data_IF_983656698015
#
_entry.id   IF_983656698015
#
_cell.length_a   1.000
_cell.length_b   1.000
_cell.length_c   1.000
_cell.angle_alpha   90.00
_cell.angle_beta   90.00
_cell.angle_gamma   90.00
#
_symmetry.space_group_name_H-M   'P 1'
#
loop_
_entity.id
_entity.type
_entity.pdbx_description
1 polymer ?
#
# COMPACT_ATOMS: atom_id res chain seq x y z
N UNK A 1 -15.81 -13.31 -28.72
CA UNK A 1 -15.64 -14.20 -27.69
C UNK A 1 -15.70 -13.30 -26.73
N UNK A 2 -15.69 -13.53 -25.36
CA UNK A 2 -15.65 -13.09 -24.32
C UNK A 2 -14.49 -14.04 -23.26
N UNK A 3 -13.88 -13.72 -22.96
CA UNK A 3 -12.71 -14.37 -21.95
C UNK A 3 -12.12 -13.90 -20.77
N UNK A 4 -13.03 -13.48 -19.52
CA UNK A 4 -12.78 -13.28 -18.10
C UNK A 4 -11.81 -13.97 -17.55
N UNK A 5 -10.99 -13.20 -17.08
CA UNK A 5 -10.03 -14.25 -16.27
C UNK A 5 -9.84 -13.40 -14.69
N UNK A 6 -10.02 -14.11 -13.59
CA UNK A 6 -9.50 -13.97 -12.36
C UNK A 6 -8.39 -14.58 -11.09
N UNK A 7 -7.59 -14.10 -11.07
CA UNK A 7 -6.13 -14.43 -10.29
C UNK A 7 -5.87 -13.83 -8.85
N UNK A 8 -5.76 -14.53 -7.92
CA UNK A 8 -5.02 -13.68 -6.53
C UNK A 8 -4.79 -14.49 -5.75
N UNK A 9 -3.76 -13.88 -4.95
CA UNK A 9 -3.30 -14.82 -3.60
C UNK A 9 -2.62 -14.08 -2.66
N UNK A 10 -2.66 -14.88 -1.50
CA UNK A 10 -2.06 -13.84 0.13
C UNK A 10 -1.26 -15.08 0.57
N UNK A 11 0.07 -14.07 0.87
CA UNK A 11 0.53 -14.67 1.66
C UNK A 11 1.20 -13.88 2.97
N UNK A 12 0.70 -14.48 4.09
CA UNK A 12 1.03 -14.18 5.28
C UNK A 12 2.19 -15.23 5.76
N UNK A 13 3.36 -14.38 6.31
CA UNK A 13 4.18 -15.12 7.54
C UNK A 13 4.64 -14.44 8.66
N UNK A 14 4.71 -14.63 9.64
CA UNK A 14 5.27 -14.32 11.00
C UNK A 14 6.05 -15.92 11.99
N UNK A 15 7.24 -14.67 11.92
CA UNK A 15 8.56 -15.62 12.53
C UNK A 15 8.91 -15.04 14.12
N UNK A 16 8.37 -15.52 15.51
CA UNK A 16 9.04 -14.67 16.39
C UNK A 16 10.47 -15.57 16.78
N UNK A 17 10.97 -14.48 17.76
CA UNK A 17 12.24 -15.12 18.13
C UNK A 17 12.24 -14.53 19.73
N UNK A 18 12.63 -15.49 20.90
CA UNK A 18 13.33 -15.02 22.05
C UNK A 18 14.44 -15.19 22.10
N UNK A 19 15.23 -13.98 22.13
CA UNK A 19 16.28 -13.46 22.29
C UNK A 19 17.10 -13.49 23.38
N UNK A 20 16.19 -13.60 24.54
CA UNK A 20 16.66 -13.61 25.93
C UNK A 20 15.36 -13.76 26.88
N UNK A 21 15.35 -13.62 28.27
CA UNK A 21 14.07 -13.57 29.19
C UNK A 21 13.15 -12.29 28.79
N UNK A 22 13.91 -11.14 28.82
CA UNK A 22 13.07 -9.88 28.79
C UNK A 22 12.96 -9.53 26.65
N UNK A 23 13.58 -10.35 26.11
CA UNK A 23 13.78 -9.86 24.55
C UNK A 23 13.08 -10.48 23.66
N UNK A 24 12.10 -10.02 22.85
CA UNK A 24 11.13 -10.99 21.79
C UNK A 24 11.41 -10.33 20.74
N UNK A 25 11.68 -10.53 19.85
CA UNK A 25 11.89 -10.15 18.13
C UNK A 25 10.87 -11.28 17.62
N UNK A 26 9.79 -10.15 16.53
CA UNK A 26 8.83 -10.52 15.92
C UNK A 26 9.22 -9.66 14.42
N UNK A 27 9.23 -10.84 13.15
CA UNK A 27 9.15 -10.35 12.10
C UNK A 27 7.88 -11.10 11.19
N UNK A 28 7.27 -10.11 10.56
CA UNK A 28 5.85 -10.46 9.89
C UNK A 28 6.05 -10.05 8.77
N UNK A 29 5.21 -10.30 7.53
CA UNK A 29 5.19 -10.17 6.36
C UNK A 29 3.88 -10.21 5.64
N UNK A 30 3.16 -9.71 5.03
CA UNK A 30 1.75 -9.77 3.85
C UNK A 30 2.46 -9.79 2.31
N UNK A 31 2.26 -10.36 1.66
CA UNK A 31 2.05 -9.96 0.67
C UNK A 31 0.42 -10.53 -0.28
N UNK A 32 -0.08 -9.55 -0.72
CA UNK A 32 -1.17 -10.07 -1.67
C UNK A 32 -1.64 -9.12 -3.08
N UNK A 33 -2.01 -9.68 -3.90
CA UNK A 33 -2.16 -9.69 -5.21
C UNK A 33 -3.56 -10.07 -5.89
N UNK A 34 -4.51 -9.11 -6.66
CA UNK A 34 -5.65 -9.59 -7.20
C UNK A 34 -5.43 -8.58 -8.38
N UNK A 35 -5.58 -9.55 -9.27
CA UNK A 35 -5.61 -9.33 -10.79
C UNK A 35 -6.83 -10.08 -11.86
N UNK A 36 -7.76 -9.11 -12.15
CA UNK A 36 -8.84 -8.70 -13.31
C UNK A 36 -8.19 -8.59 -14.12
N UNK A 37 -8.78 -9.63 -15.22
CA UNK A 37 -9.20 -9.29 -16.48
C UNK A 37 -9.90 -9.20 -17.69
N UNK A 38 -10.53 -8.72 -18.83
CA UNK A 38 -11.42 -9.06 -19.47
C UNK A 38 -10.76 -9.09 -20.83
N UNK A 39 -10.83 -9.81 -22.00
CA UNK A 39 -10.63 -10.33 -23.51
C UNK A 39 -11.38 -10.41 -24.05
N UNK A 40 -12.07 -9.26 -24.93
CA UNK A 40 -13.09 -9.76 -26.13
C UNK A 40 -12.11 -10.02 -27.22
N UNK A 41 -12.90 -11.08 -27.92
CA UNK A 41 -12.50 -11.18 -29.76
C UNK A 41 -13.48 -11.24 -30.20
N UNK A 42 -13.64 -10.25 -31.67
CA UNK A 42 -14.70 -10.58 -32.51
C UNK A 42 -14.18 -10.51 -33.95
N UNK A 43 -14.57 -11.14 -34.59
CA UNK A 43 -14.31 -11.40 -36.29
C UNK A 43 -15.32 -11.01 -36.89
N UNK A 44 -15.02 -10.56 -38.19
CA UNK A 44 -15.94 -9.76 -38.82
C UNK A 44 -15.45 -10.00 -40.70
N UNK A 45 -15.60 -10.83 -40.87
CA UNK A 45 -15.32 -11.12 -42.46
C UNK A 45 -13.33 -11.37 -42.39
N UNK A 46 -12.33 -10.30 -42.94
CA UNK A 46 -10.99 -10.11 -42.98
C UNK A 46 -10.54 -9.05 -41.84
N UNK A 47 -11.50 -8.55 -40.88
CA UNK A 47 -11.18 -8.10 -39.38
C UNK A 47 -11.67 -8.42 -37.93
N UNK A 48 -10.36 -7.73 -37.42
CA UNK A 48 -10.34 -8.81 -36.00
C UNK A 48 -10.51 -7.69 -34.87
N UNK A 49 -11.17 -7.20 -34.41
CA UNK A 49 -11.39 -6.28 -32.94
C UNK A 49 -11.31 -6.99 -31.51
N UNK A 50 -10.03 -6.64 -31.12
CA UNK A 50 -9.49 -6.93 -29.61
C UNK A 50 -9.70 -6.24 -28.68
N UNK A 51 -10.06 -6.20 -27.70
CA UNK A 51 -10.13 -5.60 -26.28
C UNK A 51 -9.94 -6.12 -25.56
N UNK A 52 -9.13 -5.56 -24.73
CA UNK A 52 -8.45 -6.50 -23.56
C UNK A 52 -8.00 -4.92 -22.15
N UNK A 53 -9.00 -5.40 -21.21
CA UNK A 53 -8.99 -4.78 -19.86
C UNK A 53 -8.58 -5.76 -18.89
N UNK A 54 -7.85 -4.48 -18.37
CA UNK A 54 -7.29 -5.15 -17.11
C UNK A 54 -7.00 -4.30 -15.78
N UNK A 55 -7.21 -5.31 -14.52
CA UNK A 55 -6.91 -4.35 -13.14
C UNK A 55 -6.33 -5.06 -12.54
N UNK A 56 -5.22 -4.39 -11.60
CA UNK A 56 -4.74 -5.25 -11.04
C UNK A 56 -4.02 -4.45 -9.71
N UNK A 57 -4.23 -4.89 -8.41
CA UNK A 57 -3.81 -4.54 -7.23
C UNK A 57 -3.24 -5.08 -6.71
N UNK A 58 -1.84 -4.15 -5.83
CA UNK A 58 -0.56 -5.33 -5.08
C UNK A 58 -0.52 -4.77 -3.81
N UNK A 59 -0.46 -5.58 -2.67
CA UNK A 59 -0.36 -5.27 -1.05
C UNK A 59 1.03 -5.65 -1.00
N UNK A 60 2.07 -4.90 -0.10
CA UNK A 60 2.83 -5.72 0.39
C UNK A 60 3.44 -5.11 1.76
N UNK A 61 3.68 -6.01 2.70
CA UNK A 61 3.98 -5.30 4.17
C UNK A 61 5.01 -6.26 5.12
N UNK A 62 6.09 -5.48 5.70
CA UNK A 62 7.09 -5.87 6.26
C UNK A 62 7.02 -5.21 7.27
N UNK A 63 7.26 -6.26 8.28
CA UNK A 63 7.58 -5.31 9.73
C UNK A 63 8.25 -6.11 10.71
N UNK A 64 9.15 -5.49 11.25
CA UNK A 64 9.87 -5.68 12.63
C UNK A 64 9.46 -5.10 13.86
N UNK A 65 9.27 -5.81 14.65
CA UNK A 65 8.60 -5.72 16.00
C UNK A 65 9.93 -6.42 17.33
N UNK A 66 9.78 -5.58 18.10
CA UNK A 66 10.91 -5.41 19.59
C UNK A 66 10.25 -5.45 20.34
N UNK A 67 10.22 -6.15 21.44
CA UNK A 67 9.42 -6.40 22.60
C UNK A 67 10.60 -6.03 23.57
N UNK A 68 10.68 -5.40 24.86
CA UNK A 68 11.56 -5.34 25.44
C UNK A 68 11.26 -4.64 27.27
N UNK A 69 11.11 -6.11 28.11
CA UNK A 69 10.52 -5.58 29.49
C UNK A 69 12.02 -5.13 30.25
N UNK A 70 11.92 -3.76 30.23
CA UNK A 70 12.82 -2.86 31.33
C UNK A 70 12.67 -3.26 32.51
N UNK A 71 11.51 -3.60 33.05
CA UNK A 71 10.91 -3.98 34.49
C UNK A 71 9.52 -5.10 34.97
N UNK A 72 9.50 -5.10 35.63
CA UNK A 72 8.31 -5.60 36.18
C UNK A 72 6.98 -4.50 35.91
N UNK A 73 7.30 -3.49 35.53
CA UNK A 73 6.00 -2.61 35.77
C UNK A 73 6.21 -1.89 34.35
N UNK A 74 7.39 -1.75 33.27
CA UNK A 74 7.52 -1.18 32.24
C UNK A 74 8.30 -1.72 30.71
N UNK A 75 7.32 -1.88 30.18
CA UNK A 75 7.82 -2.44 28.65
C UNK A 75 7.50 -1.84 27.62
N UNK A 76 8.21 -1.84 26.75
CA UNK A 76 7.95 -1.07 25.20
C UNK A 76 8.23 -1.93 23.78
N UNK A 77 7.42 -1.88 23.49
CA UNK A 77 7.36 -2.16 21.78
C UNK A 77 8.05 -0.72 20.53
N UNK A 78 9.07 -1.56 20.18
CA UNK A 78 9.31 -0.82 18.84
C UNK A 78 9.31 -1.70 17.72
N UNK A 79 8.40 -0.95 16.80
CA UNK A 79 7.84 -1.60 15.75
C UNK A 79 9.10 -0.56 14.42
N UNK A 80 9.37 -1.29 13.05
CA UNK A 80 9.93 -0.62 11.90
C UNK A 80 8.93 -1.39 11.32
N UNK A 81 8.06 -0.21 10.19
CA UNK A 81 7.52 -0.97 9.31
C UNK A 81 8.03 -0.31 7.77
N UNK A 82 7.87 -1.24 6.64
CA UNK A 82 7.67 -1.10 5.24
C UNK A 82 6.43 -1.43 4.54
N UNK A 83 5.99 -0.39 3.81
CA UNK A 83 4.55 -0.72 3.28
C UNK A 83 4.60 -0.24 1.45
N UNK A 84 4.05 -0.83 0.76
CA UNK A 84 3.70 -0.73 -0.78
C UNK A 84 2.59 -1.46 -0.91
N UNK A 85 1.88 -0.10 -1.83
CA UNK A 85 0.31 -0.78 -2.90
C UNK A 85 0.82 -0.07 -3.74
N UNK A 86 1.03 -0.52 -4.98
CA UNK A 86 0.66 -0.42 -6.70
C UNK A 86 -0.91 -0.78 -6.71
N UNK A 87 -1.38 -0.21 -7.55
CA UNK A 87 -2.78 0.26 -8.31
C UNK A 87 -2.37 0.52 -9.67
N UNK A 88 -2.71 -0.84 -10.72
CA UNK A 88 -3.01 -0.65 -12.23
C UNK A 88 -3.93 -1.03 -12.92
N UNK A 89 -4.30 -0.10 -14.25
CA UNK A 89 -5.82 -0.88 -14.76
C UNK A 89 -5.42 0.04 -16.14
N UNK A 90 -5.75 -0.80 -17.02
CA UNK A 90 -5.43 -0.39 -18.33
C UNK A 90 -6.70 -1.13 -19.29
N UNK A 91 -6.64 -0.41 -20.43
CA UNK A 91 -7.29 -0.80 -21.84
C UNK A 91 -6.43 -0.59 -23.29
N UNK A 92 -6.79 -1.67 -23.38
CA UNK A 92 -5.89 -1.94 -24.98
C UNK A 92 -7.02 -2.31 -25.96
N UNK A 93 -7.43 -1.71 -26.94
CA UNK A 93 -8.15 -2.05 -28.37
C UNK A 93 -7.02 -2.16 -29.50
N UNK A 94 -7.30 -2.81 -30.33
CA UNK A 94 -6.52 -3.13 -31.41
C UNK A 94 -7.68 -3.81 -32.51
N UNK A 95 -7.46 -3.15 -34.01
CA UNK A 95 -8.21 -3.85 -35.49
C UNK A 95 -7.21 -4.35 -35.84
N UNK A 96 -7.46 -5.46 -36.43
CA UNK A 96 -6.41 -6.03 -37.28
C UNK A 96 -7.14 -6.66 -38.72
N UNK A 97 -6.45 -5.64 -39.37
CA UNK A 97 -7.26 -6.31 -41.13
C UNK A 97 -6.54 -6.83 -41.79
N UNK A 98 -6.88 -8.13 -42.16
CA UNK A 98 -6.16 -9.18 -42.91
C UNK A 98 -6.09 -8.71 -44.29
N UNK A 99 -5.35 -8.50 -45.11
CA UNK A 99 -4.94 -7.84 -46.81
C UNK A 99 -4.44 -9.03 -47.44
N UNK A 100 -4.23 -9.03 -48.57
CA UNK A 100 -3.62 -10.27 -49.60
C UNK A 100 -2.17 -9.63 -49.30
N UNK A 101 -1.64 -8.46 -48.85
CA UNK A 101 -0.13 -7.61 -48.66
C UNK A 101 0.34 -7.57 -47.29
N UNK A 102 -0.37 -8.20 -46.26
CA UNK A 102 0.30 -8.33 -45.27
C UNK A 102 -0.79 -7.42 -44.00
N UNK A 103 -1.62 -8.03 -42.63
CA UNK A 103 -1.91 -7.41 -42.08
C UNK A 103 -1.44 -5.79 -41.69
N UNK A 104 -2.51 -5.14 -41.46
CA UNK A 104 -2.68 -3.87 -40.87
C UNK A 104 -3.49 -3.73 -39.66
N UNK A 105 -2.59 -3.53 -38.58
CA UNK A 105 -2.87 -3.09 -36.89
C UNK A 105 -3.33 -1.79 -36.73
N UNK A 106 -4.29 -1.51 -36.31
CA UNK A 106 -4.18 -0.29 -35.75
C UNK A 106 -5.06 -0.57 -34.07
N UNK A 107 -3.81 0.07 -33.04
CA UNK A 107 -4.07 0.18 -31.64
C UNK A 107 -4.00 1.17 -31.06
N UNK A 108 -5.32 1.25 -30.41
CA UNK A 108 -5.20 2.21 -28.85
C UNK A 108 -4.81 1.65 -27.45
N UNK A 109 -4.38 2.18 -26.86
CA UNK A 109 -3.97 1.39 -25.59
C UNK A 109 -3.75 2.89 -24.38
N UNK A 110 -4.40 2.47 -23.30
CA UNK A 110 -4.14 3.37 -22.00
C UNK A 110 -3.94 2.63 -20.88
N UNK A 111 -3.17 2.81 -20.47
CA UNK A 111 -1.99 2.22 -19.01
C UNK A 111 -2.24 3.16 -17.71
N UNK A 112 -2.83 3.07 -16.57
CA UNK A 112 -2.97 3.84 -15.23
C UNK A 112 -1.91 3.06 -14.79
N UNK A 113 -0.94 3.48 -13.94
CA UNK A 113 -0.24 3.33 -12.89
C UNK A 113 -0.21 4.03 -11.52
N UNK A 114 -1.06 3.82 -10.24
CA UNK A 114 -0.63 4.63 -9.31
C UNK A 114 -0.05 3.80 -8.05
N UNK A 115 0.53 4.22 -6.87
CA UNK A 115 1.04 3.55 -5.75
C UNK A 115 1.66 4.68 -4.73
N UNK A 116 1.51 3.47 -3.55
CA UNK A 116 1.81 4.16 -2.01
C UNK A 116 3.44 3.25 -1.41
N UNK A 117 4.31 3.94 -1.01
CA UNK A 117 5.56 3.15 -0.25
C UNK A 117 5.65 4.19 0.91
N UNK A 118 5.67 3.35 1.85
CA UNK A 118 5.66 3.55 3.82
C UNK A 118 6.77 3.17 3.83
N UNK A 119 7.66 3.74 4.85
CA UNK A 119 8.24 3.73 5.74
C UNK A 119 8.28 4.25 7.19
N UNK A 120 7.75 3.47 8.57
CA UNK A 120 8.09 3.96 9.65
C UNK A 120 8.53 3.35 10.70
N UNK A 121 8.23 4.22 11.81
CA UNK A 121 8.72 4.14 13.04
C UNK A 121 8.10 4.45 14.22
N UNK A 122 7.41 3.53 14.97
CA UNK A 122 6.60 3.49 16.39
C UNK A 122 7.21 2.83 17.70
N UNK A 123 7.22 3.77 18.61
CA UNK A 123 7.60 3.15 19.71
C UNK A 123 6.56 3.41 21.01
N UNK A 124 6.02 2.59 21.75
CA UNK A 124 5.08 2.41 22.94
C UNK A 124 5.61 1.97 24.16
N UNK A 125 4.87 2.34 24.92
CA UNK A 125 5.53 1.71 26.35
C UNK A 125 4.34 1.79 27.27
N UNK A 126 4.16 0.45 27.83
CA UNK A 126 2.87 0.33 28.95
C UNK A 126 3.76 0.36 30.01
N UNK A 127 3.38 1.11 31.02
CA UNK A 127 3.75 1.45 32.35
C UNK A 127 3.01 1.42 33.72
N UNK A 128 2.97 0.59 34.64
CA UNK A 128 2.18 0.36 35.65
C UNK A 128 2.76 0.90 36.52
N UNK A 129 2.43 1.74 36.83
CA UNK A 129 3.63 2.42 38.35
C UNK A 129 3.04 1.92 39.84
N UNK A 130 1.94 1.89 39.66
CA UNK A 130 0.96 0.80 41.06
C UNK A 130 -0.62 0.29 40.31
N UNK A 131 -1.58 -0.31 41.40
CA UNK A 131 -2.51 -1.31 40.93
C UNK A 131 -3.47 -0.25 40.45
N UNK A 132 -3.32 1.26 40.49
CA UNK A 132 -4.26 1.53 39.87
C UNK A 132 -4.40 2.91 38.65
N UNK A 133 -3.08 2.37 38.24
CA UNK A 133 -2.40 3.15 37.14
C UNK A 133 -1.84 2.29 36.05
N UNK A 134 -2.85 2.71 34.78
CA UNK A 134 -2.01 1.43 33.77
C UNK A 134 -1.91 2.94 32.18
N UNK A 135 -0.17 3.21 32.49
CA UNK A 135 -0.13 4.61 31.98
C UNK A 135 0.65 4.03 30.37
N UNK A 136 -0.24 4.38 29.45
CA UNK A 136 0.36 4.37 28.19
C UNK A 136 0.93 5.39 27.56
N UNK A 137 2.07 5.29 26.68
CA UNK A 137 2.77 6.47 26.06
C UNK A 137 3.50 5.98 24.85
N UNK A 138 4.01 6.94 23.36
CA UNK A 138 4.42 6.55 22.42
C UNK A 138 4.30 7.16 21.55
N UNK A 139 5.14 7.34 20.24
CA UNK A 139 4.92 8.26 19.25
C UNK A 139 5.23 7.20 17.96
N UNK A 140 5.04 7.63 16.83
CA UNK A 140 5.09 7.03 15.54
C UNK A 140 5.78 8.46 14.42
N UNK A 141 6.42 7.93 13.73
CA UNK A 141 6.54 8.56 12.81
C UNK A 141 6.48 8.07 11.20
N UNK A 142 6.03 8.27 10.12
CA UNK A 142 6.10 7.63 8.63
C UNK A 142 6.08 8.32 7.65
N UNK A 143 7.37 8.05 6.90
CA UNK A 143 7.41 9.05 5.59
C UNK A 143 6.23 8.23 4.50
N UNK A 144 5.53 8.93 3.87
CA UNK A 144 4.87 8.22 2.40
C UNK A 144 5.57 8.90 1.07
N UNK A 145 5.41 8.21 0.31
CA UNK A 145 5.81 8.70 -1.54
C UNK A 145 4.30 8.35 -1.88
N UNK A 146 3.78 9.00 -2.44
CA UNK A 146 2.76 8.89 -3.22
C UNK A 146 2.97 8.85 -4.39
N UNK A 147 3.13 7.79 -5.36
CA UNK A 147 2.49 7.89 -6.84
C UNK A 147 1.53 8.11 -7.60
N UNK A 148 1.05 9.65 -7.73
CA UNK A 148 0.30 10.16 -7.89
C UNK A 148 -1.24 9.69 -8.87
N UNK A 149 -0.48 9.10 -9.98
CA UNK A 149 -0.84 8.14 -11.19
C UNK A 149 0.17 9.02 -12.61
N UNK A 150 0.38 7.72 -13.47
CA UNK A 150 0.70 7.96 -14.68
C UNK A 150 -0.06 7.23 -15.78
N UNK A 151 -0.41 7.79 -16.68
CA UNK A 151 -1.30 7.35 -18.07
C UNK A 151 -0.50 7.38 -18.87
N UNK A 152 0.19 5.92 -19.78
CA UNK A 152 0.68 5.79 -20.36
C UNK A 152 -0.53 5.80 -22.18
N UNK A 153 -0.07 6.66 -22.89
CA UNK A 153 -1.16 6.68 -24.35
C UNK A 153 -0.13 6.04 -24.94
N UNK A 154 -0.70 4.93 -26.04
CA UNK A 154 -0.22 4.30 -27.26
C UNK A 154 -1.24 4.48 -28.45
N UNK A 155 -0.61 5.31 -29.41
CA UNK A 155 -1.76 5.53 -30.45
C UNK A 155 -0.52 4.55 -31.70
N UNK A 156 -1.07 3.71 -32.35
CA UNK A 156 -0.26 2.98 -33.12
C UNK A 156 -1.64 2.67 -34.46
N UNK A 157 -0.93 3.73 -35.48
CA UNK A 157 -1.87 3.54 -36.97
C UNK A 157 -0.72 2.68 -38.25
N UNK A 158 0.37 1.96 -37.73
CA UNK A 158 1.16 2.05 -38.49
C UNK A 158 2.18 2.45 -39.26
N UNK A 159 2.05 2.61 -40.81
CA UNK A 159 3.61 3.60 -40.73
C UNK A 159 2.66 4.95 -41.22
N UNK A 160 1.50 5.46 -40.93
CA UNK A 160 1.07 6.55 -40.78
C UNK A 160 1.22 7.52 -39.37
N UNK A 161 0.65 6.82 -38.45
CA UNK A 161 1.43 8.23 -37.34
C UNK A 161 1.51 6.65 -35.81
N UNK A 162 2.79 7.40 -35.66
CA UNK A 162 2.75 6.17 -33.86
C UNK A 162 3.31 7.62 -32.47
N UNK A 163 2.21 7.51 -31.84
CA UNK A 163 2.42 8.25 -30.11
C UNK A 163 2.59 7.13 -28.88
N UNK A 164 3.38 7.14 -28.51
CA UNK A 164 3.64 6.68 -27.04
C UNK A 164 4.61 7.99 -26.25
N UNK A 165 3.14 8.06 -25.46
CA UNK A 165 3.18 9.21 -24.11
C UNK A 165 2.79 8.77 -22.69
N UNK A 166 4.06 9.42 -21.87
CA UNK A 166 3.14 9.19 -20.32
C UNK A 166 3.17 10.61 -19.79
N UNK A 167 2.34 10.57 -19.41
CA UNK A 167 1.86 11.65 -18.30
C UNK A 167 1.22 11.39 -16.96
N UNK A 168 1.84 12.18 -16.18
CA UNK A 168 1.52 11.68 -14.89
C UNK A 168 2.16 13.10 -14.28
N UNK A 169 1.82 13.22 -12.70
CA UNK A 169 2.54 13.99 -11.71
C UNK A 169 3.38 13.29 -11.18
N UNK A 170 4.08 14.43 -10.75
CA UNK A 170 5.47 13.81 -9.62
C UNK A 170 5.27 13.04 -8.34
N UNK A 171 6.21 12.51 -7.94
CA UNK A 171 5.86 11.77 -7.03
C UNK A 171 5.73 12.78 -5.72
N UNK A 172 4.87 12.61 -4.90
CA UNK A 172 4.71 13.65 -3.62
C UNK A 172 5.45 12.83 -2.38
N UNK A 173 5.44 13.33 -1.45
CA UNK A 173 6.50 12.93 -0.16
C UNK A 173 5.75 13.98 0.85
N UNK A 174 5.19 12.89 1.92
CA UNK A 174 4.79 13.94 3.07
C UNK A 174 5.43 12.74 4.05
N UNK A 175 5.15 13.78 5.22
CA UNK A 175 5.76 12.79 6.41
C UNK A 175 4.52 13.30 7.57
N UNK A 176 4.23 12.22 8.06
CA UNK A 176 3.46 11.99 9.50
C UNK A 176 3.87 11.55 10.67
N UNK A 177 3.82 12.34 12.18
CA UNK A 177 4.18 12.35 12.72
C UNK A 177 3.47 12.19 14.39
N UNK A 178 3.30 11.48 15.30
CA UNK A 178 2.30 11.74 16.54
C UNK A 178 3.03 11.07 17.80
N UNK A 179 2.35 11.99 18.53
CA UNK A 179 3.01 11.21 19.98
C UNK A 179 1.44 11.51 20.69
N UNK A 180 1.32 10.20 21.74
CA UNK A 180 0.34 10.34 22.53
C UNK A 180 0.68 9.42 24.36
N UNK A 181 0.18 10.25 25.19
CA UNK A 181 -0.35 9.83 26.23
C UNK A 181 -1.59 8.99 27.35
N UNK A 182 -1.88 8.45 27.38
CA UNK A 182 -3.01 8.01 28.37
C UNK A 182 -2.69 7.55 29.64
N UNK A 183 -3.78 7.48 30.56
CA UNK A 183 -3.90 6.47 31.56
C UNK A 183 -5.50 6.13 32.49
N UNK A 184 -4.87 4.94 32.06
CA UNK A 184 -5.98 3.89 32.54
C UNK A 184 -6.22 4.37 34.04
N UNK A 185 -7.33 4.54 34.79
CA UNK A 185 -7.14 4.66 36.39
C UNK A 185 -8.07 3.73 37.24
N UNK A 186 -7.95 3.11 37.84
CA UNK A 186 -8.94 2.42 38.91
C UNK A 186 -9.08 3.52 39.56
N UNK A 187 -10.42 3.95 39.82
CA UNK A 187 -10.55 5.31 41.17
C UNK A 187 -11.29 4.68 41.89
N UNK A 188 -12.18 3.50 41.71
CA UNK A 188 -13.01 2.55 43.01
C UNK A 188 -13.23 1.20 42.48
N UNK A 189 -13.53 -0.04 43.26
CA UNK A 189 -13.97 -0.88 42.82
C UNK A 189 -15.22 -0.92 41.50
N UNK A 190 -15.83 0.55 41.19
CA UNK A 190 -17.05 0.75 40.37
C UNK A 190 -17.09 1.50 39.27
N UNK A 191 -15.84 2.24 39.18
CA UNK A 191 -14.98 4.04 38.43
C UNK A 191 -13.97 3.09 37.40
N UNK A 192 -13.77 2.86 36.87
CA UNK A 192 -12.52 3.35 36.47
C UNK A 192 -12.83 4.89 35.36
N UNK A 193 -11.85 5.28 34.87
CA UNK A 193 -11.35 6.57 34.13
C UNK A 193 -10.21 6.39 33.16
N UNK A 194 -10.40 6.81 32.04
CA UNK A 194 -9.45 6.63 30.65
C UNK A 194 -9.39 8.19 30.33
N UNK A 195 -8.25 8.85 30.39
CA UNK A 195 -7.84 10.02 30.48
C UNK A 195 -6.47 9.55 29.65
N UNK A 196 -6.24 10.91 28.23
CA UNK A 196 -5.47 10.93 27.30
C UNK A 196 -5.28 12.21 26.57
N UNK A 197 -4.01 12.15 25.93
CA UNK A 197 -3.60 13.56 24.75
C UNK A 197 -3.13 13.02 24.11
N UNK A 198 -3.40 13.52 22.53
CA UNK A 198 -2.60 13.24 21.49
C UNK A 198 -2.28 14.23 20.88
N UNK A 199 -1.34 14.27 20.10
CA UNK A 199 -0.61 15.76 19.10
C UNK A 199 0.08 15.30 17.88
N UNK A 200 -1.26 15.30 16.71
CA UNK A 200 -0.17 14.71 15.21
C UNK A 200 0.13 15.95 14.88
N UNK A 201 1.10 15.84 13.65
CA UNK A 201 1.54 16.75 12.88
C UNK A 201 1.45 15.91 11.52
N UNK A 202 1.34 16.56 10.26
CA UNK A 202 1.46 15.99 9.12
C UNK A 202 2.46 17.21 8.48
N UNK A 203 3.48 16.68 7.62
CA UNK A 203 4.63 17.63 6.84
C UNK A 203 4.10 17.04 5.05
N UNK A 204 4.13 18.10 4.14
CA UNK A 204 3.95 17.60 3.30
C UNK A 204 4.88 19.10 2.40
N UNK A 205 5.60 19.11 1.44
CA UNK A 205 6.35 19.67 0.57
C UNK A 205 6.26 21.13 1.19
N UNK A 206 6.73 21.12 2.56
CA UNK A 206 7.39 22.56 2.93
C UNK A 206 5.99 23.06 3.81
N UNK A 207 5.12 22.34 3.66
CA UNK A 207 3.86 23.06 4.99
C UNK A 207 3.56 22.07 6.18
N UNK A 208 3.14 22.53 7.45
CA UNK A 208 3.05 22.20 8.46
C UNK A 208 1.81 21.88 8.90
N UNK A 209 0.64 21.23 8.88
CA UNK A 209 -0.78 20.87 9.33
C UNK A 209 -0.66 20.13 11.21
N UNK A 210 -1.36 20.78 11.70
CA UNK A 210 -1.20 20.16 13.09
C UNK A 210 -2.69 20.25 13.68
#
# INVERSE_FOLDING_TARGET
QVDPAYFFHDLNAKVNWRLGDRDRLYLSTFQGLDDFGVKTRSEYGSSIDEIDVGLDWRNSVLALRWNHEHSANLFSNVTLMKSRYDFNTGFDFSLTDETPDGDITERFASLYNSGIRDIGGRIDFDYTPNNRHFVRFGGNVTRHQFYPGATQVILDYGDDFNLDTTLGAPDLFSTEAFIYVEDEIDLNERWKANVGGHFSTLFVEGVTYT
#
